data_IF_143864985407
#
_entry.id   IF_143864985407
#
_cell.length_a   1.000
_cell.length_b   1.000
_cell.length_c   1.000
_cell.angle_alpha   90.00
_cell.angle_beta   90.00
_cell.angle_gamma   90.00
#
_symmetry.space_group_name_H-M   'P 1'
#
loop_
_entity.id
_entity.type
_entity.pdbx_description
1 polymer ?
#
# COMPACT_ATOMS: atom_id res chain seq x y z
N UNK A 1 20.55 34.93 69.88
CA UNK A 1 19.92 36.05 70.02
C UNK A 1 19.14 36.21 68.41
N UNK A 2 18.12 36.40 68.23
CA UNK A 2 17.71 36.54 66.68
C UNK A 2 17.14 35.46 66.38
N UNK A 3 15.83 34.46 66.58
CA UNK A 3 14.99 33.68 65.23
C UNK A 3 14.42 34.53 64.68
N UNK A 4 14.41 34.53 63.13
CA UNK A 4 13.54 35.17 62.58
C UNK A 4 12.85 34.02 61.52
N UNK A 5 11.58 33.40 61.93
CA UNK A 5 11.00 32.71 61.37
C UNK A 5 10.06 33.17 59.69
N UNK A 6 10.44 32.31 58.73
CA UNK A 6 10.32 33.10 57.49
C UNK A 6 9.00 31.95 56.68
N UNK A 7 7.33 32.43 56.91
CA UNK A 7 6.23 31.91 56.70
C UNK A 7 6.34 31.71 54.93
N UNK A 8 6.60 30.40 54.38
CA UNK A 8 6.58 30.16 53.16
C UNK A 8 4.95 29.95 53.32
N UNK A 9 4.14 31.07 52.34
CA UNK A 9 2.71 30.76 51.70
C UNK A 9 2.98 29.78 50.57
N UNK A 10 2.01 28.78 50.67
CA UNK A 10 1.93 27.98 49.65
C UNK A 10 0.53 28.67 48.68
N UNK A 11 0.56 28.80 47.34
CA UNK A 11 -0.23 29.10 46.90
C UNK A 11 -0.86 28.35 45.65
N UNK A 12 -2.13 27.64 46.55
CA UNK A 12 -2.50 26.54 45.62
C UNK A 12 -3.20 26.97 44.64
N UNK A 13 -2.44 27.68 43.47
CA UNK A 13 -3.31 27.11 42.14
C UNK A 13 -4.22 26.06 41.53
N UNK A 14 -5.72 26.00 41.73
CA UNK A 14 -6.44 25.31 41.46
C UNK A 14 -6.64 25.40 39.96
N UNK A 15 -5.55 24.47 38.81
CA UNK A 15 -6.17 24.65 37.61
C UNK A 15 -7.95 24.13 37.31
N UNK A 16 -8.38 25.47 36.79
CA UNK A 16 -9.88 24.58 35.82
C UNK A 16 -9.20 24.19 34.54
N UNK A 17 -9.36 22.51 34.62
CA UNK A 17 -9.13 21.65 33.76
C UNK A 17 -11.06 22.24 33.15
N UNK A 18 -11.68 23.05 32.09
CA UNK A 18 -12.79 23.44 31.41
C UNK A 18 -12.94 21.68 30.46
N UNK A 19 -13.78 20.92 30.82
CA UNK A 19 -13.88 20.05 29.79
C UNK A 19 -13.87 20.00 28.51
N UNK A 20 -13.41 19.66 27.90
CA UNK A 20 -13.90 20.39 26.62
C UNK A 20 -14.78 19.16 25.52
N UNK A 21 -15.97 19.98 25.83
CA UNK A 21 -17.46 19.03 25.49
C UNK A 21 -16.97 19.09 23.30
N UNK A 22 -17.10 18.01 23.25
CA UNK A 22 -17.25 17.88 21.77
C UNK A 22 -18.76 18.17 21.46
N UNK A 23 -18.54 19.49 20.81
CA UNK A 23 -19.95 20.13 20.46
C UNK A 23 -20.65 18.90 19.56
N UNK A 24 -21.40 17.97 19.77
CA UNK A 24 -22.50 16.89 19.12
C UNK A 24 -23.39 17.84 18.27
N UNK A 25 -22.44 17.97 16.65
CA UNK A 25 -23.53 18.82 15.53
C UNK A 25 -24.65 17.75 15.34
N UNK A 26 -26.04 18.32 15.93
CA UNK A 26 -26.69 18.07 15.89
C UNK A 26 -27.95 18.75 14.85
N UNK A 27 -28.29 17.69 13.92
CA UNK A 27 -29.04 18.13 12.93
C UNK A 27 -30.77 17.94 13.04
N UNK A 28 -31.08 19.39 13.10
CA UNK A 28 -32.24 19.64 13.64
C UNK A 28 -33.47 19.97 12.41
N UNK A 29 -33.37 19.06 11.24
CA UNK A 29 -33.90 18.62 10.52
C UNK A 29 -33.55 17.31 9.92
N UNK A 30 -33.57 16.68 8.48
CA UNK A 30 -33.44 15.75 7.80
C UNK A 30 -31.96 15.33 7.95
N UNK A 31 -31.47 14.44 8.10
CA UNK A 31 -30.47 14.00 7.99
C UNK A 31 -30.23 13.12 6.66
N UNK A 32 -29.22 13.21 5.79
CA UNK A 32 -29.15 12.78 4.87
C UNK A 32 -27.52 12.35 4.82
N UNK A 33 -27.66 10.78 4.91
CA UNK A 33 -25.95 10.46 4.41
C UNK A 33 -26.01 9.99 3.44
N UNK A 34 -24.38 9.99 2.93
CA UNK A 34 -24.76 9.97 1.26
C UNK A 34 -22.97 9.03 1.67
N UNK A 35 -22.62 8.09 0.63
CA UNK A 35 -21.63 7.47 0.64
C UNK A 35 -21.03 7.75 -1.03
N UNK A 36 -19.99 8.03 -1.21
CA UNK A 36 -19.46 8.81 -2.35
C UNK A 36 -18.22 7.85 -2.75
N UNK A 37 -17.72 7.04 -4.07
CA UNK A 37 -16.38 6.35 -4.38
C UNK A 37 -15.82 7.12 -6.05
N UNK A 38 -14.82 7.54 -5.81
CA UNK A 38 -13.82 7.82 -6.70
C UNK A 38 -13.05 7.16 -6.54
N UNK A 39 -12.41 6.59 -8.35
CA UNK A 39 -11.62 6.15 -8.98
C UNK A 39 -10.76 6.40 -9.88
N UNK A 40 -9.01 6.33 -9.84
CA UNK A 40 -8.39 7.01 -10.33
C UNK A 40 -7.54 6.11 -11.13
N UNK A 41 -6.56 6.32 -11.89
CA UNK A 41 -5.49 5.54 -12.45
C UNK A 41 -4.24 7.21 -12.41
N UNK A 42 -3.06 6.83 -11.82
CA UNK A 42 -2.22 7.35 -12.11
C UNK A 42 -0.67 7.16 -13.21
N UNK A 43 0.15 7.65 -13.44
CA UNK A 43 1.18 7.29 -14.27
C UNK A 43 2.38 6.25 -13.51
N UNK A 44 2.79 5.07 -14.37
CA UNK A 44 3.58 4.61 -13.94
C UNK A 44 5.41 4.90 -13.77
N UNK A 45 5.50 4.66 -12.41
CA UNK A 45 6.55 5.64 -12.68
C UNK A 45 7.77 4.88 -12.72
N UNK A 46 7.52 3.42 -11.78
CA UNK A 46 8.79 2.27 -11.50
C UNK A 46 7.66 1.04 -11.33
N UNK A 47 8.45 0.12 -11.00
CA UNK A 47 7.72 -1.17 -10.72
C UNK A 47 8.53 -1.73 -9.71
N UNK A 48 7.71 -2.45 -8.70
CA UNK A 48 8.12 -3.03 -7.82
C UNK A 48 7.77 -4.75 -8.04
N UNK A 49 9.24 -5.75 -8.03
CA UNK A 49 9.34 -6.84 -8.42
C UNK A 49 9.37 -7.75 -6.82
N UNK A 50 8.47 -8.97 -7.21
CA UNK A 50 9.04 -10.41 -6.35
C UNK A 50 9.57 -11.29 -7.07
N UNK A 51 10.72 -11.77 -6.50
CA UNK A 51 11.34 -12.67 -7.22
C UNK A 51 11.12 -13.87 -5.61
N UNK A 52 10.97 -15.29 -6.64
CA UNK A 52 11.47 -16.43 -5.64
C UNK A 52 12.37 -17.30 -5.96
N UNK A 53 13.43 -17.73 -4.77
CA UNK A 53 14.54 -18.24 -5.26
C UNK A 53 14.31 -19.74 -4.58
N UNK A 54 14.41 -20.61 -4.94
CA UNK A 54 14.19 -21.95 -4.55
C UNK A 54 15.64 -22.86 -4.83
N UNK A 55 16.18 -23.49 -3.94
CA UNK A 55 17.26 -24.75 -4.15
C UNK A 55 16.69 -25.99 -3.61
N UNK A 56 17.09 -26.93 -4.00
CA UNK A 56 16.63 -28.64 -3.17
C UNK A 56 18.28 -29.42 -3.32
N UNK A 57 18.28 -30.18 -2.49
CA UNK A 57 19.06 -31.05 -1.89
C UNK A 57 18.93 -32.34 -1.46
N UNK A 58 19.85 -33.05 -0.83
CA UNK A 58 19.22 -34.53 -0.05
C UNK A 58 19.22 -34.22 1.33
N UNK A 59 20.28 -33.25 1.97
CA UNK A 59 19.57 -32.42 3.08
C UNK A 59 19.56 -31.22 3.19
N UNK A 60 18.97 -30.57 4.34
CA UNK A 60 18.33 -29.78 4.90
C UNK A 60 19.58 -28.12 4.73
N UNK A 61 20.78 -29.08 5.31
CA UNK A 61 21.60 -27.98 5.20
C UNK A 61 22.29 -27.18 4.04
N UNK A 62 22.40 -28.51 2.96
CA UNK A 62 22.81 -28.80 1.39
C UNK A 62 22.07 -27.17 0.89
N UNK A 63 20.41 -28.24 1.26
CA UNK A 63 19.45 -26.75 0.10
C UNK A 63 19.56 -25.50 1.03
N UNK A 64 20.01 -25.10 2.37
CA UNK A 64 20.18 -24.03 2.42
C UNK A 64 21.55 -23.01 1.66
N UNK A 65 22.61 -24.03 2.08
CA UNK A 65 23.92 -23.78 1.40
C UNK A 65 24.03 -23.41 -0.03
N UNK A 66 22.82 -24.07 -0.40
CA UNK A 66 22.60 -23.74 -2.37
C UNK A 66 21.75 -22.76 -2.63
N UNK A 67 20.90 -22.59 -1.69
CA UNK A 67 19.89 -21.33 -1.32
C UNK A 67 20.75 -19.91 -1.41
N UNK A 68 21.89 -19.75 -0.40
CA UNK A 68 22.87 -18.79 -0.01
C UNK A 68 23.72 -18.87 -1.44
N UNK A 69 24.27 -19.54 -2.08
CA UNK A 69 24.84 -19.22 -3.24
C UNK A 69 23.95 -18.99 -4.16
N UNK A 70 22.62 -19.03 -4.56
CA UNK A 70 22.04 -18.50 -5.62
C UNK A 70 21.82 -17.21 -5.51
N UNK A 71 21.85 -16.88 -3.75
CA UNK A 71 20.82 -15.65 -3.33
C UNK A 71 22.42 -14.23 -3.47
N UNK A 72 23.73 -14.79 -3.55
CA UNK A 72 24.36 -13.92 -4.10
C UNK A 72 25.10 -13.80 -5.61
N UNK A 73 24.88 -14.94 -6.16
CA UNK A 73 24.43 -14.90 -7.90
C UNK A 73 23.52 -13.62 -8.15
N UNK A 74 21.93 -13.87 -7.10
CA UNK A 74 20.84 -13.34 -8.01
C UNK A 74 20.99 -11.64 -7.42
N UNK A 75 22.06 -11.20 -5.99
CA UNK A 75 22.20 -10.09 -5.86
C UNK A 75 23.10 -9.49 -6.39
N UNK A 76 24.07 -10.37 -6.96
CA UNK A 76 25.11 -9.43 -8.25
C UNK A 76 24.59 -9.21 -9.38
N UNK A 77 23.49 -9.52 -10.21
CA UNK A 77 23.28 -9.74 -11.19
C UNK A 77 21.84 -9.03 -11.11
N UNK A 78 21.00 -8.47 -10.29
CA UNK A 78 19.94 -7.70 -10.15
C UNK A 78 20.23 -6.36 -9.40
N UNK A 79 21.34 -6.40 -8.81
CA UNK A 79 21.57 -5.02 -8.09
C UNK A 79 21.84 -3.96 -8.79
N UNK A 80 22.41 -3.92 -10.12
CA UNK A 80 22.75 -2.85 -11.17
C UNK A 80 21.46 -2.59 -12.03
N UNK A 81 20.04 -3.55 -11.80
CA UNK A 81 18.78 -3.12 -12.31
C UNK A 81 17.98 -2.39 -11.68
N UNK A 82 18.24 -2.98 -10.17
CA UNK A 82 17.46 -2.28 -9.21
C UNK A 82 17.45 -0.79 -8.88
N UNK A 83 16.31 -0.10 -8.22
CA UNK A 83 16.27 0.78 -8.00
C UNK A 83 16.33 0.93 -6.02
N UNK A 84 17.09 1.37 -5.23
CA UNK A 84 17.81 1.38 -3.98
C UNK A 84 17.81 -0.09 -3.22
N UNK A 85 17.36 -0.83 -1.91
CA UNK A 85 17.53 -1.65 -1.48
C UNK A 85 16.70 -2.78 -2.01
N UNK A 86 17.40 -4.10 -1.91
CA UNK A 86 16.84 -4.97 -2.53
C UNK A 86 16.78 -5.63 -0.75
N UNK A 87 15.19 -6.26 -0.49
CA UNK A 87 14.58 -7.03 0.54
C UNK A 87 14.62 -8.06 0.54
N UNK A 88 14.93 -9.52 1.31
CA UNK A 88 15.52 -10.45 1.11
C UNK A 88 14.54 -11.44 2.45
N UNK A 89 13.88 -12.14 2.31
CA UNK A 89 12.62 -12.52 3.53
C UNK A 89 13.33 -13.42 3.77
N UNK A 90 13.75 -13.84 5.19
CA UNK A 90 14.20 -15.23 5.66
C UNK A 90 13.46 -16.57 5.36
N UNK A 91 14.59 -17.32 5.23
CA UNK A 91 14.69 -18.32 4.20
C UNK A 91 13.74 -19.70 4.89
N UNK A 92 12.87 -20.26 3.90
CA UNK A 92 11.99 -21.00 4.76
C UNK A 92 12.62 -22.64 4.14
N UNK A 93 12.29 -23.67 5.04
CA UNK A 93 12.63 -25.23 4.48
C UNK A 93 11.17 -26.26 4.64
N UNK A 94 11.19 -26.88 3.51
CA UNK A 94 10.31 -28.20 4.00
C UNK A 94 10.75 -29.17 3.26
N UNK A 95 10.25 -30.19 3.83
CA UNK A 95 10.90 -31.83 3.06
C UNK A 95 9.84 -31.91 1.81
N UNK A 96 10.16 -32.22 0.90
CA UNK A 96 9.66 -32.83 -0.50
C UNK A 96 9.47 -34.16 -0.70
N UNK A 97 8.84 -34.81 -0.93
CA UNK A 97 8.95 -36.44 -1.72
C UNK A 97 8.58 -37.29 -0.51
N UNK A 98 8.12 -38.21 0.43
CA UNK A 98 7.99 -38.65 1.25
C UNK A 98 7.57 -40.02 0.84
N UNK A 99 7.00 -40.30 -0.53
CA UNK A 99 6.80 -41.93 -0.86
C UNK A 99 7.74 -42.86 -1.10
N UNK A 100 7.44 -44.20 -1.15
CA UNK A 100 8.00 -45.39 -0.43
C UNK A 100 9.37 -45.29 -2.21
N UNK A 101 9.04 -44.88 -3.33
CA UNK A 101 9.09 -44.83 -4.68
C UNK A 101 10.05 -43.63 -5.10
N UNK A 102 9.90 -42.33 -4.36
CA UNK A 102 10.92 -41.01 -4.09
C UNK A 102 11.94 -40.48 -3.19
N UNK A 103 13.45 -40.60 -3.79
CA UNK A 103 13.89 -40.38 -2.10
C UNK A 103 13.84 -38.64 -2.09
N UNK A 104 13.45 -39.04 -0.63
CA UNK A 104 13.39 -37.47 0.04
C UNK A 104 14.46 -36.38 -0.17
N UNK A 105 13.79 -35.60 -0.47
CA UNK A 105 14.70 -34.16 -0.57
C UNK A 105 14.39 -32.80 -0.29
N UNK A 106 14.96 -31.98 0.58
CA UNK A 106 14.59 -30.89 1.79
C UNK A 106 14.66 -29.85 0.23
N UNK A 107 14.02 -28.60 0.28
CA UNK A 107 13.91 -27.60 -0.66
C UNK A 107 13.84 -26.61 0.58
N UNK A 108 14.66 -25.23 -0.11
CA UNK A 108 14.58 -24.11 0.84
C UNK A 108 14.08 -23.17 -0.30
N UNK A 109 13.36 -22.02 -0.04
CA UNK A 109 13.19 -21.06 -0.81
C UNK A 109 13.19 -19.69 0.45
N UNK A 110 13.29 -18.92 -0.64
CA UNK A 110 13.55 -17.36 -0.29
C UNK A 110 12.96 -16.20 -1.53
N UNK A 111 12.53 -14.91 -0.90
CA UNK A 111 11.41 -14.12 -1.88
C UNK A 111 12.93 -12.89 -1.67
N UNK A 112 12.70 -12.19 -2.48
CA UNK A 112 13.64 -11.00 -2.68
C UNK A 112 12.34 -10.10 -3.50
N UNK A 113 12.58 -8.57 -2.93
CA UNK A 113 11.44 -7.95 -3.28
C UNK A 113 12.37 -6.48 -3.49
N UNK A 114 12.32 -5.64 -4.13
CA UNK A 114 12.82 -4.05 -4.84
C UNK A 114 11.92 -3.33 -5.91
N UNK A 115 12.39 -2.67 -5.85
CA UNK A 115 12.26 -1.49 -7.42
C UNK A 115 13.17 -1.63 -8.52
N UNK A 116 12.37 -1.50 -9.48
CA UNK A 116 13.06 -1.24 -11.01
C UNK A 116 12.37 -0.24 -11.60
N UNK A 117 12.98 0.74 -12.37
CA UNK A 117 12.87 1.86 -13.46
C UNK A 117 12.25 1.57 -14.38
N UNK A 118 11.50 2.05 -14.93
CA UNK A 118 11.21 1.63 -16.93
C UNK A 118 11.94 0.74 -17.53
N UNK A 119 13.04 1.62 -17.44
CA UNK A 119 14.35 1.53 -18.58
C UNK A 119 14.29 0.13 -18.28
N UNK A 120 14.63 -0.46 -17.04
CA UNK A 120 15.24 -2.12 -16.66
C UNK A 120 13.87 -2.98 -16.66
N UNK A 121 12.76 -2.23 -16.84
CA UNK A 121 11.59 -3.09 -16.82
C UNK A 121 11.89 -4.71 -17.72
N UNK A 122 12.32 -4.51 -18.89
CA UNK A 122 12.42 -5.68 -19.35
C UNK A 122 13.53 -6.36 -19.31
N UNK A 123 14.83 -5.72 -19.30
CA UNK A 123 16.26 -6.10 -18.69
C UNK A 123 16.12 -7.39 -16.95
N UNK A 124 15.35 -6.29 -16.12
CA UNK A 124 14.95 -7.35 -15.29
C UNK A 124 14.42 -8.76 -15.40
N UNK A 125 13.54 -9.08 -16.41
CA UNK A 125 12.40 -10.02 -16.06
C UNK A 125 13.51 -10.81 -17.04
N UNK A 126 14.00 -10.76 -18.43
CA UNK A 126 15.22 -11.53 -19.46
C UNK A 126 15.84 -12.04 -18.13
N UNK A 127 16.47 -11.03 -17.46
CA UNK A 127 17.69 -11.82 -16.42
C UNK A 127 17.38 -12.57 -14.80
N UNK A 128 16.18 -12.32 -14.63
CA UNK A 128 15.77 -13.05 -13.76
C UNK A 128 15.81 -15.25 -14.34
N UNK A 129 14.63 -14.72 -15.75
CA UNK A 129 14.32 -15.71 -16.65
C UNK A 129 15.93 -16.46 -16.65
N UNK A 130 16.98 -16.24 -16.88
CA UNK A 130 18.64 -16.97 -17.06
C UNK A 130 18.97 -17.50 -15.62
N UNK A 131 18.49 -17.16 -14.77
CA UNK A 131 19.38 -17.51 -13.48
C UNK A 131 18.45 -18.78 -13.06
N UNK A 132 19.35 -20.14 -12.69
CA UNK A 132 18.59 -21.12 -11.87
C UNK A 132 18.04 -21.09 -10.57
N UNK A 133 17.08 -21.66 -10.91
CA UNK A 133 15.66 -21.66 -9.77
C UNK A 133 15.23 -20.44 -9.06
N UNK A 134 14.95 -19.45 -10.06
CA UNK A 134 14.51 -18.07 -9.46
C UNK A 134 13.71 -17.84 -10.70
N UNK A 135 12.32 -17.40 -9.90
CA UNK A 135 11.34 -17.37 -10.75
C UNK A 135 10.82 -15.99 -10.40
N UNK A 136 9.93 -14.88 -11.53
CA UNK A 136 9.20 -13.77 -11.26
C UNK A 136 8.11 -14.48 -10.91
N UNK A 137 7.96 -13.70 -9.48
CA UNK A 137 6.85 -13.77 -8.95
C UNK A 137 5.27 -12.74 -9.26
N UNK A 138 6.13 -11.55 -9.79
CA UNK A 138 5.02 -10.70 -10.65
C UNK A 138 5.50 -9.24 -10.33
N UNK A 139 5.10 -8.30 -11.06
CA UNK A 139 5.55 -7.02 -11.38
C UNK A 139 4.46 -5.87 -10.91
N UNK A 140 4.41 -5.12 -9.65
CA UNK A 140 3.38 -4.21 -9.46
C UNK A 140 3.81 -2.77 -10.23
N UNK A 141 2.95 -2.05 -10.97
CA UNK A 141 2.95 -0.63 -10.75
C UNK A 141 3.28 0.15 -9.96
N UNK A 142 3.81 1.01 -10.19
CA UNK A 142 4.01 2.26 -8.46
C UNK A 142 3.65 3.75 -9.22
N UNK A 143 3.39 4.64 -8.74
CA UNK A 143 3.58 6.05 -9.05
C UNK A 143 4.33 6.33 -8.37
N UNK A 144 5.03 7.69 -9.49
CA UNK A 144 6.01 8.21 -7.72
C UNK A 144 4.73 9.26 -6.88
N UNK A 145 5.52 9.70 -5.54
CA UNK A 145 4.51 10.21 -4.32
C UNK A 145 4.11 11.12 -5.03
N UNK A 146 4.85 12.49 -5.92
CA UNK A 146 4.29 12.80 -6.24
C UNK A 146 2.57 12.97 -7.27
N UNK A 147 2.58 12.34 -8.22
CA UNK A 147 1.52 12.00 -9.15
C UNK A 147 0.38 11.20 -7.73
N UNK A 148 0.41 10.70 -6.87
CA UNK A 148 -0.14 9.34 -5.98
C UNK A 148 -0.87 10.43 -5.68
N UNK A 149 -0.08 11.90 -4.87
CA UNK A 149 -0.84 12.45 -3.90
C UNK A 149 -1.66 13.66 -4.80
N UNK A 150 -0.96 14.04 -6.16
CA UNK A 150 -2.09 14.72 -6.48
C UNK A 150 -3.30 13.93 -7.47
N UNK A 151 -3.47 12.47 -7.52
CA UNK A 151 -4.44 12.05 -8.37
C UNK A 151 -5.28 12.00 -6.84
N UNK A 152 -4.94 11.81 -5.66
CA UNK A 152 -5.79 11.65 -4.47
C UNK A 152 -6.42 12.93 -4.30
N UNK A 153 -5.64 14.04 -3.87
CA UNK A 153 -6.15 15.56 -4.03
C UNK A 153 -7.61 15.65 -4.89
N UNK A 154 -7.25 15.24 -6.31
CA UNK A 154 -8.30 15.38 -7.47
C UNK A 154 -9.34 14.58 -6.85
N UNK A 155 -8.69 13.14 -6.94
CA UNK A 155 -9.86 11.83 -6.18
C UNK A 155 -11.32 12.70 -5.09
N UNK A 156 -10.75 13.21 -4.40
CA UNK A 156 -11.34 13.92 -3.33
C UNK A 156 -12.32 15.40 -3.67
N UNK A 157 -11.20 16.14 -4.60
CA UNK A 157 -12.77 16.90 -4.72
C UNK A 157 -13.65 16.70 -5.66
N UNK A 158 -13.22 15.64 -6.66
CA UNK A 158 -14.37 14.99 -7.07
C UNK A 158 -15.28 14.14 -5.90
N UNK A 159 -15.13 13.65 -5.63
CA UNK A 159 -15.63 13.07 -4.77
C UNK A 159 -16.63 13.90 -3.56
N UNK A 160 -15.90 15.04 -3.12
CA UNK A 160 -16.63 16.32 -2.46
C UNK A 160 -17.70 16.90 -3.50
N UNK A 161 -17.76 17.00 -4.32
CA UNK A 161 -18.30 17.74 -5.51
C UNK A 161 -19.26 16.81 -6.11
N UNK A 162 -19.30 15.64 -6.20
CA UNK A 162 -20.53 14.54 -6.50
C UNK A 162 -21.41 14.30 -5.51
N UNK A 163 -20.99 14.40 -4.24
CA UNK A 163 -21.73 14.27 -2.86
C UNK A 163 -22.39 15.32 -2.25
N UNK A 164 -22.17 16.70 -2.76
CA UNK A 164 -22.73 17.84 -2.95
C UNK A 164 -23.83 18.07 -3.64
N UNK A 165 -23.49 18.34 -5.30
CA UNK A 165 -24.60 17.69 -6.15
C UNK A 165 -25.89 16.55 -5.87
N UNK A 166 -25.16 15.84 -5.10
CA UNK A 166 -26.18 14.69 -4.85
C UNK A 166 -27.30 15.02 -3.46
N UNK A 167 -26.68 15.81 -3.23
CA UNK A 167 -27.09 16.41 -1.59
C UNK A 167 -28.16 17.40 -1.69
N UNK A 168 -27.63 18.71 -3.27
CA UNK A 168 -28.50 19.75 -3.11
C UNK A 168 -30.20 19.46 -4.00
N UNK A 169 -29.62 18.00 -4.98
CA UNK A 169 -30.70 17.01 -5.96
C UNK A 169 -31.92 16.67 -4.74
N UNK A 170 -31.35 16.15 -3.69
CA UNK A 170 -32.38 15.34 -3.19
C UNK A 170 -32.88 16.22 -2.28
N UNK A 171 -32.28 17.44 -2.04
CA UNK A 171 -32.67 19.19 -1.04
C UNK A 171 -34.00 19.90 -2.34
N UNK A 172 -33.26 19.62 -3.04
CA UNK A 172 -34.52 20.39 -4.23
C UNK A 172 -36.13 19.36 -4.13
N UNK A 173 -35.83 18.20 -3.96
CA UNK A 173 -36.98 17.21 -4.45
C UNK A 173 -37.33 17.00 -3.34
N UNK A 174 -36.91 17.69 -2.25
CA UNK A 174 -37.70 17.34 -0.66
C UNK A 174 -38.26 18.89 -0.51
N UNK A 175 -38.11 19.92 -1.27
CA UNK A 175 -38.90 21.38 -1.28
C UNK A 175 -38.11 21.83 -0.03
N UNK A 176 -36.86 20.88 0.23
CA UNK A 176 -35.92 22.44 1.45
C UNK A 176 -35.34 23.11 1.11
N UNK A 177 -34.69 23.90 2.24
CA UNK A 177 -34.26 25.76 1.94
C UNK A 177 -32.65 25.50 2.48
N UNK A 178 -32.31 24.45 3.19
CA UNK A 178 -30.77 24.97 4.03
C UNK A 178 -30.35 23.46 3.73
N UNK A 179 -28.95 23.55 3.44
CA UNK A 179 -27.63 22.59 2.65
C UNK A 179 -26.68 22.13 3.77
N UNK A 180 -26.31 21.63 5.04
CA UNK A 180 -25.21 21.72 5.80
C UNK A 180 -24.25 20.79 5.82
N UNK A 181 -23.11 20.29 5.39
CA UNK A 181 -21.99 19.39 5.73
C UNK A 181 -22.10 19.58 7.20
N UNK A 182 -22.15 18.17 7.86
CA UNK A 182 -21.80 18.17 9.36
C UNK A 182 -20.90 17.04 9.37
N UNK A 183 -20.94 16.23 8.68
CA UNK A 183 -19.73 15.56 8.33
C UNK A 183 -19.02 14.76 7.53
N UNK A 184 -17.63 14.09 7.85
CA UNK A 184 -17.17 13.54 6.62
C UNK A 184 -15.87 12.56 7.37
N UNK A 185 -16.00 11.62 6.57
CA UNK A 185 -15.94 10.42 7.30
C UNK A 185 -14.82 9.75 5.98
N UNK A 186 -13.85 10.32 5.85
CA UNK A 186 -12.78 9.86 4.04
C UNK A 186 -12.02 8.45 4.57
N UNK A 187 -11.88 7.83 4.11
CA UNK A 187 -11.05 6.16 3.80
C UNK A 187 -10.32 6.05 2.20
N UNK A 188 -9.14 6.24 2.56
CA UNK A 188 -8.28 6.39 0.82
C UNK A 188 -8.13 4.79 1.25
N UNK A 189 -8.13 3.83 -0.06
CA UNK A 189 -7.79 2.97 -0.70
C UNK A 189 -6.87 2.45 -1.71
N UNK A 190 -5.49 2.43 -1.46
CA UNK A 190 -4.91 2.15 -2.72
C UNK A 190 -4.57 0.37 -2.83
N UNK A 191 -5.33 -0.21 -4.03
CA UNK A 191 -4.91 -1.52 -4.64
C UNK A 191 -4.15 -1.73 -5.62
N UNK A 192 -3.06 -2.05 -4.88
CA UNK A 192 -1.98 -2.56 -6.06
C UNK A 192 -2.46 -3.88 -6.88
N UNK A 193 -3.01 -3.92 -7.71
CA UNK A 193 -3.39 -5.04 -8.32
C UNK A 193 -1.42 -5.64 -8.77
N UNK A 194 -1.87 -6.75 -8.29
CA UNK A 194 -0.58 -7.79 -8.70
C UNK A 194 -1.04 -8.11 -10.37
N UNK A 195 -0.16 -7.96 -11.41
CA UNK A 195 -0.23 -8.46 -12.66
C UNK A 195 0.59 -9.81 -12.73
N UNK A 196 -0.41 -10.92 -12.11
CA UNK A 196 -0.18 -12.42 -12.65
C UNK A 196 -0.03 -12.63 -13.89
N UNK A 197 -0.10 -11.89 -14.97
CA UNK A 197 -0.60 -12.52 -16.47
C UNK A 197 0.91 -12.17 -17.12
N UNK A 198 1.97 -12.77 -17.14
CA UNK A 198 2.70 -12.84 -17.86
C UNK A 198 2.45 -13.20 -19.46
N UNK A 199 1.93 -12.37 -20.71
CA UNK A 199 1.65 -12.98 -21.97
C UNK A 199 2.69 -13.19 -22.51
N UNK A 200 3.49 -14.17 -23.01
CA UNK A 200 4.64 -14.70 -23.45
C UNK A 200 3.73 -14.04 -25.13
N UNK A 201 4.40 -12.92 -25.42
CA UNK A 201 5.10 -12.41 -26.70
C UNK A 201 6.05 -12.84 -26.97
N UNK A 202 6.35 -13.18 -28.16
CA UNK A 202 7.43 -13.13 -28.82
C UNK A 202 8.27 -11.61 -29.16
N UNK A 203 8.92 -11.02 -27.92
CA UNK A 203 9.42 -9.94 -27.68
C UNK A 203 9.90 -9.43 -26.67
N UNK A 204 10.17 -7.82 -26.54
CA UNK A 204 10.61 -7.50 -25.07
C UNK A 204 9.40 -7.12 -24.20
N UNK A 205 9.32 -7.38 -23.28
CA UNK A 205 8.17 -6.68 -22.18
C UNK A 205 7.88 -5.51 -22.53
N UNK A 206 6.98 -4.50 -22.96
CA UNK A 206 6.63 -3.17 -22.68
C UNK A 206 6.32 -3.03 -21.38
N UNK A 207 6.92 -1.96 -20.64
CA UNK A 207 6.29 -1.68 -19.18
C UNK A 207 4.89 -0.72 -19.79
N UNK A 208 4.59 -0.10 -20.58
CA UNK A 208 3.51 0.53 -20.77
C UNK A 208 1.68 -0.33 -21.06
N UNK A 209 2.43 -1.84 -21.00
CA UNK A 209 1.36 -3.15 -20.96
C UNK A 209 0.72 -3.41 -19.68
N UNK A 210 2.05 -2.80 -18.61
CA UNK A 210 1.25 -3.50 -17.13
C UNK A 210 0.21 -2.22 -17.16
N UNK A 211 -0.97 -3.06 -15.84
CA UNK A 211 -1.37 -2.77 -15.45
C UNK A 211 -0.92 -1.08 -14.87
N UNK A 212 -1.89 0.12 -14.94
CA UNK A 212 -1.71 1.30 -14.30
C UNK A 212 -2.28 1.23 -12.90
N UNK A 213 -1.09 2.14 -12.02
CA UNK A 213 -1.38 2.12 -10.68
C UNK A 213 -3.14 2.80 -10.17
N UNK A 214 -3.55 1.94 -9.57
CA UNK A 214 -4.80 2.67 -9.23
C UNK A 214 -4.95 3.01 -7.68
N UNK A 215 -6.13 4.38 -7.59
CA UNK A 215 -6.56 4.66 -5.96
C UNK A 215 -7.86 5.10 -5.85
N UNK A 216 -8.21 4.34 -5.02
CA UNK A 216 -9.56 5.19 -5.06
C UNK A 216 -10.13 5.38 -3.38
N UNK A 217 -10.75 6.61 -3.50
CA UNK A 217 -11.51 7.47 -2.17
C UNK A 217 -12.80 7.19 -2.28
N UNK A 218 -13.24 6.94 -0.63
CA UNK A 218 -14.82 6.70 -0.41
C UNK A 218 -14.63 7.86 0.90
N UNK A 219 -15.50 8.70 0.57
CA UNK A 219 -15.95 9.49 1.54
C UNK A 219 -17.72 9.43 1.58
N UNK A 220 -18.04 9.04 3.48
CA UNK A 220 -19.08 9.14 3.73
C UNK A 220 -19.44 10.67 4.08
N UNK A 221 -20.47 11.28 3.75
CA UNK A 221 -20.76 12.38 3.99
C UNK A 221 -22.69 12.67 4.46
N UNK A 222 -22.55 13.63 5.77
CA UNK A 222 -23.96 13.48 6.26
C UNK A 222 -23.97 15.31 6.39
N UNK A 223 -24.95 15.15 5.79
CA UNK A 223 -26.08 16.11 5.35
C UNK A 223 -26.98 16.63 6.25
N UNK A 224 -27.43 17.93 7.29
CA UNK A 224 -28.71 18.63 7.49
C UNK A 224 -29.10 18.81 6.36
N UNK A 225 -30.33 18.61 5.99
CA UNK A 225 -31.49 19.82 5.33
C UNK A 225 -32.48 19.92 5.91
N UNK A 226 -32.58 21.59 5.93
CA UNK A 226 -33.82 22.09 6.60
C UNK A 226 -34.13 22.76 5.27
#
# INVERSE_FOLDING_TARGET
MGCRSAVLMAGLLLGLTAPLYAQDVRCDGTLLELTVVEQGTSRTDRFQFALRLKAQASSKTEALNELKRRLVTVRSKIFGLSMGRLVVSAPRTYTIGSNTTSPQRHQATASITGEVGRSNYDPLIQQAGRLPGVSLEGMTSLSSTDDAQSLEQQLLERALAKGRRQAESTQQLLGLRQLQLIRIDQRSGGGHLRSSALSRSEGSFDPSEAPKPRQSIRLNLDYCLN
#
